data_IF_333781320467
#
_entry.id   IF_333781320467
#
_cell.length_a   1.000
_cell.length_b   1.000
_cell.length_c   1.000
_cell.angle_alpha   90.00
_cell.angle_beta   90.00
_cell.angle_gamma   90.00
#
_symmetry.space_group_name_H-M   'P 1'
#
loop_
_entity.id
_entity.type
_entity.pdbx_description
1 polymer ?
#
# COMPACT_ATOMS: atom_id res chain seq x y z
N UNK A 1 10.38 -13.37 -9.71
CA UNK A 1 9.37 -12.89 -9.25
C UNK A 1 8.82 -13.30 -7.68
N UNK A 2 8.10 -12.60 -7.40
CA UNK A 2 7.91 -13.04 -6.01
C UNK A 2 6.52 -12.57 -5.56
N UNK A 3 5.74 -12.88 -4.69
CA UNK A 3 4.22 -12.62 -4.68
C UNK A 3 3.96 -10.69 -3.65
N UNK A 4 3.66 -10.01 -4.38
CA UNK A 4 3.06 -8.90 -3.38
C UNK A 4 1.99 -9.16 -2.07
N UNK A 5 2.62 -9.26 -1.41
CA UNK A 5 1.54 -10.07 0.04
C UNK A 5 1.85 -8.43 0.89
N UNK A 6 0.62 -8.63 1.61
CA UNK A 6 0.42 -7.35 2.70
C UNK A 6 0.00 -8.09 4.04
N UNK A 7 0.18 -7.16 5.42
CA UNK A 7 0.10 -7.61 6.97
C UNK A 7 -0.84 -5.91 7.02
N UNK A 8 -2.05 -6.06 7.67
CA UNK A 8 -3.07 -4.97 8.23
C UNK A 8 -3.07 -5.09 9.60
N UNK A 9 -2.71 -4.48 10.79
CA UNK A 9 -2.64 -4.31 11.44
C UNK A 9 -4.00 -4.19 12.12
N UNK A 10 -4.32 -3.70 12.05
CA UNK A 10 -6.43 -4.35 12.53
C UNK A 10 -6.70 -5.02 11.45
N UNK A 11 -7.00 -6.43 10.62
CA UNK A 11 -7.26 -7.06 9.66
C UNK A 11 -9.01 -6.87 9.66
N UNK A 12 -9.26 -6.83 10.79
CA UNK A 12 -11.22 -6.81 11.04
C UNK A 12 -11.73 -6.08 10.67
N UNK A 13 -11.20 -4.64 11.13
CA UNK A 13 -11.35 -3.38 11.18
C UNK A 13 -10.82 -2.24 10.56
N UNK A 14 -11.06 -2.89 8.86
CA UNK A 14 -10.44 -2.00 7.88
C UNK A 14 -11.09 -0.69 6.63
N UNK A 15 -11.08 0.52 6.96
CA UNK A 15 -11.62 1.16 6.36
C UNK A 15 -11.69 0.89 4.91
N UNK A 16 -12.97 0.88 4.70
CA UNK A 16 -13.35 1.16 3.30
C UNK A 16 -12.43 1.15 2.04
N UNK A 17 -11.87 2.48 2.15
CA UNK A 17 -11.03 3.05 1.15
C UNK A 17 -9.48 2.19 1.01
N UNK A 18 -9.26 1.26 2.29
CA UNK A 18 -7.93 0.29 2.26
C UNK A 18 -8.27 -0.71 1.73
N UNK A 19 -9.40 -0.94 1.53
CA UNK A 19 -10.13 -2.51 0.57
C UNK A 19 -9.95 -2.43 -0.57
N UNK A 20 -10.55 -0.99 -0.74
CA UNK A 20 -10.09 -0.71 -2.13
C UNK A 20 -8.66 -0.52 -3.11
N UNK A 21 -8.16 -0.03 -1.65
CA UNK A 21 -6.69 -0.23 -2.38
C UNK A 21 -6.06 -1.02 -2.55
N UNK A 22 -6.29 -2.03 -1.49
CA UNK A 22 -5.70 -3.60 -1.77
C UNK A 22 -6.46 -4.74 -2.63
N UNK A 23 -7.86 -4.06 -3.06
CA UNK A 23 -8.27 -4.64 -4.04
C UNK A 23 -7.52 -4.31 -5.56
N UNK A 24 -7.31 -2.91 -5.51
CA UNK A 24 -6.63 -2.34 -7.24
C UNK A 24 -5.47 -2.81 -7.33
N UNK A 25 -4.45 -2.87 -5.82
CA UNK A 25 -3.40 -3.26 -6.08
C UNK A 25 -2.78 -4.95 -6.57
N UNK A 26 -4.10 -5.66 -5.91
CA UNK A 26 -4.18 -7.16 -6.12
C UNK A 26 -4.50 -7.19 -7.78
N UNK A 27 -5.33 -6.20 -8.38
CA UNK A 27 -5.85 -6.36 -9.62
C UNK A 27 -4.53 -6.02 -10.93
N UNK A 28 -3.71 -5.42 -10.19
CA UNK A 28 -2.32 -5.00 -10.85
C UNK A 28 -1.25 -6.06 -11.05
N UNK A 29 -1.23 -6.72 -9.65
CA UNK A 29 0.18 -7.15 -9.45
C UNK A 29 -0.14 -8.89 -9.07
N UNK A 30 -1.38 -9.55 -9.16
CA UNK A 30 -1.57 -10.88 -8.67
C UNK A 30 -1.26 -11.64 -9.71
N UNK A 31 -1.32 -11.14 -11.10
CA UNK A 31 -1.34 -11.63 -12.34
C UNK A 31 0.58 -11.72 -12.55
N UNK A 32 0.92 -10.54 -12.76
CA UNK A 32 2.12 -9.77 -12.96
C UNK A 32 3.06 -10.22 -12.28
N UNK A 33 2.70 -10.35 -10.84
CA UNK A 33 4.12 -10.67 -9.68
C UNK A 33 4.80 -9.41 -9.52
N UNK A 34 5.75 -9.34 -8.93
CA UNK A 34 6.84 -8.26 -8.79
C UNK A 34 7.99 -8.08 -8.50
N UNK A 35 8.94 -7.65 -9.05
CA UNK A 35 10.27 -7.62 -8.09
C UNK A 35 11.17 -6.94 -7.63
N UNK A 36 11.63 -7.52 -7.05
CA UNK A 36 12.20 -6.62 -5.99
C UNK A 36 13.39 -5.79 -5.85
N UNK A 37 13.12 -4.82 -6.82
CA UNK A 37 13.95 -3.82 -7.56
C UNK A 37 13.49 -2.28 -7.33
N UNK A 38 14.05 -1.00 -7.29
CA UNK A 38 13.61 0.13 -6.78
C UNK A 38 12.63 0.56 -7.74
N UNK A 39 12.71 0.21 -8.98
CA UNK A 39 11.78 1.06 -10.09
C UNK A 39 10.36 0.12 -9.24
N UNK A 40 10.29 -0.91 -9.53
CA UNK A 40 9.04 -1.48 -9.40
C UNK A 40 8.41 -1.08 -7.62
N UNK A 41 9.06 -1.17 -6.88
CA UNK A 41 9.03 -0.56 -5.44
C UNK A 41 8.78 1.05 -5.69
N UNK A 42 8.99 1.63 -6.27
CA UNK A 42 8.29 3.29 -6.70
C UNK A 42 7.42 3.48 -7.73
N UNK A 43 7.20 2.69 -8.41
CA UNK A 43 5.83 2.38 -9.51
C UNK A 43 4.59 2.27 -8.21
N UNK A 44 4.99 0.95 -7.29
CA UNK A 44 4.14 0.42 -6.32
C UNK A 44 3.37 2.15 -5.53
N UNK A 45 4.80 2.39 -5.00
CA UNK A 45 4.45 3.46 -3.91
C UNK A 45 4.12 5.05 -4.20
N UNK A 46 4.32 5.25 -6.19
CA UNK A 46 3.47 6.39 -6.91
C UNK A 46 2.19 5.72 -6.83
N UNK A 47 1.72 4.73 -7.26
CA UNK A 47 0.19 4.16 -7.73
C UNK A 47 -0.47 4.38 -6.23
N UNK A 48 0.14 3.97 -4.94
CA UNK A 48 -0.73 4.29 -3.57
C UNK A 48 -0.48 5.73 -3.40
N UNK A 49 0.27 5.81 -3.61
CA UNK A 49 0.20 7.79 -3.55
C UNK A 49 -0.96 8.66 -4.22
N UNK A 50 -0.76 8.16 -5.91
CA UNK A 50 -2.12 8.91 -6.33
C UNK A 50 -3.10 8.62 -5.95
N UNK A 51 -3.02 6.85 -5.24
CA UNK A 51 -4.72 6.54 -5.43
C UNK A 51 -5.00 7.12 -3.58
N UNK A 52 -4.49 7.60 -3.24
CA UNK A 52 -4.22 8.63 -1.42
C UNK A 52 -4.98 10.01 -1.94
N UNK A 53 -3.97 10.59 -2.90
CA UNK A 53 -4.57 11.88 -2.97
C UNK A 53 -5.86 12.11 -3.99
N UNK A 54 -6.63 10.86 -4.36
CA UNK A 54 -7.75 10.69 -4.82
C UNK A 54 -8.78 11.00 -3.71
N UNK A 55 -8.31 10.17 -2.84
CA UNK A 55 -9.25 10.40 -1.42
C UNK A 55 -9.68 11.15 -0.97
N UNK A 56 -8.59 12.59 -0.99
CA UNK A 56 -8.82 13.57 -0.34
C UNK A 56 -9.60 14.81 -1.22
N UNK A 57 -9.49 14.47 -2.46
CA UNK A 57 -10.45 15.40 -3.26
C UNK A 57 -11.67 14.97 -3.77
N UNK A 58 -12.08 13.38 -3.52
CA UNK A 58 -13.73 12.83 -3.90
C UNK A 58 -14.35 13.22 -2.91
N UNK A 59 -14.98 14.05 -3.00
CA UNK A 59 -16.81 14.79 -2.36
C UNK A 59 -17.39 13.26 -1.68
N UNK A 60 -17.34 11.83 -2.50
CA UNK A 60 -17.61 10.63 -1.83
C UNK A 60 -17.28 10.04 -0.24
N UNK A 61 -16.01 10.25 -0.65
CA UNK A 61 -14.73 10.13 0.67
C UNK A 61 -14.45 10.94 1.70
N UNK A 62 -14.80 11.32 2.54
CA UNK A 62 -13.85 12.56 3.44
C UNK A 62 -13.07 12.25 4.37
N UNK A 63 -12.24 11.73 3.63
CA UNK A 63 -10.58 11.15 5.07
C UNK A 63 -10.40 12.49 5.27
N UNK A 64 -10.43 12.53 6.28
CA UNK A 64 -9.98 13.65 8.06
C UNK A 64 -8.97 13.03 8.35
N UNK A 65 -8.41 11.86 7.80
CA UNK A 65 -6.97 10.98 8.82
C UNK A 65 -6.11 11.77 7.75
N UNK A 66 -4.77 12.01 8.74
CA UNK A 66 -3.38 11.81 7.50
C UNK A 66 -2.79 10.52 6.96
N UNK A 67 -2.58 10.33 5.83
CA UNK A 67 -1.92 9.19 5.24
C UNK A 67 -0.86 9.74 4.36
N UNK A 68 -0.04 8.41 4.97
CA UNK A 68 1.63 9.05 4.70
C UNK A 68 1.87 7.07 3.95
N UNK A 69 2.55 7.06 3.18
CA UNK A 69 3.65 6.25 2.93
C UNK A 69 4.95 6.06 3.24
N UNK A 70 5.62 5.15 2.91
CA UNK A 70 7.16 4.77 3.12
C UNK A 70 7.91 4.19 2.49
N UNK A 71 8.78 4.12 1.60
CA UNK A 71 9.87 2.85 1.33
C UNK A 71 10.63 3.00 2.37
N UNK A 72 11.10 1.40 3.08
CA UNK A 72 12.06 1.41 4.49
C UNK A 72 12.81 -0.30 3.68
N UNK A 73 13.82 -0.19 3.77
CA UNK A 73 14.76 -1.57 3.50
C UNK A 73 15.29 -1.98 4.73
N UNK A 74 14.53 -3.18 5.03
CA UNK A 74 14.98 -4.21 6.58
C UNK A 74 15.89 -5.26 5.92
N UNK A 75 16.77 -5.36 6.19
CA UNK A 75 17.22 -7.49 6.03
C UNK A 75 17.30 -7.88 5.00
N UNK A 76 17.67 -6.93 3.88
CA UNK A 76 17.60 -7.33 2.36
C UNK A 76 16.19 -7.42 1.94
N UNK A 77 14.82 -7.00 2.25
CA UNK A 77 13.70 -6.77 2.30
C UNK A 77 13.17 -5.58 1.84
N UNK A 78 12.57 -5.10 0.85
CA UNK A 78 11.86 -3.82 1.03
C UNK A 78 10.65 -3.63 1.28
N UNK A 79 10.14 -2.86 1.96
CA UNK A 79 8.59 -2.86 2.74
C UNK A 79 8.38 -1.34 1.92
N UNK A 80 6.94 -1.38 2.11
CA UNK A 80 6.06 -0.41 1.67
C UNK A 80 5.03 -0.19 2.68
N UNK A 81 5.37 1.11 3.79
CA UNK A 81 4.51 0.75 4.78
C UNK A 81 3.36 1.83 4.52
N UNK A 82 2.36 2.06 4.65
CA UNK A 82 1.30 2.83 4.50
C UNK A 82 0.89 3.05 6.59
N UNK A 83 0.85 4.45 6.97
CA UNK A 83 0.32 4.44 7.69
C UNK A 83 -0.66 6.05 7.89
N UNK A 84 -1.58 5.40 9.20
CA UNK A 84 -2.58 6.79 9.48
C UNK A 84 -2.96 7.32 10.52
N UNK A 85 -2.79 8.70 10.33
CA UNK A 85 -2.54 9.80 11.50
C UNK A 85 -1.09 9.20 12.59
N UNK A 86 -0.08 9.43 11.41
CA UNK A 86 1.17 8.16 12.15
C UNK A 86 1.47 6.98 12.88
N UNK A 87 0.07 6.26 12.83
CA UNK A 87 -0.08 4.67 13.13
C UNK A 87 0.49 4.15 12.09
N UNK A 88 1.45 2.89 11.81
CA UNK A 88 1.00 1.95 10.72
C UNK A 88 -0.30 1.20 11.11
N UNK A 89 -0.73 1.11 9.64
CA UNK A 89 -1.90 0.32 9.18
C UNK A 89 -1.57 -0.76 8.51
N UNK A 90 -0.63 -0.47 7.47
CA UNK A 90 -0.28 -1.93 6.89
C UNK A 90 0.79 -1.63 6.36
N UNK A 91 1.33 -3.15 5.97
CA UNK A 91 2.97 -3.41 4.95
C UNK A 91 3.10 -4.05 4.09
N UNK A 92 3.01 -3.65 3.00
CA UNK A 92 3.45 -4.67 1.88
C UNK A 92 4.43 -4.85 1.65
N UNK A 93 5.13 -6.32 1.01
CA UNK A 93 5.98 -7.22 0.73
C UNK A 93 6.41 -7.98 -0.11
N UNK A 94 7.56 -8.47 -0.51
CA UNK A 94 7.86 -9.26 -1.50
C UNK A 94 8.07 -10.73 -0.69
N UNK A 95 6.81 -11.42 -0.90
CA UNK A 95 7.05 -13.29 -0.55
C UNK A 95 7.99 -13.71 -1.45
N UNK A 96 8.80 -14.47 -1.18
CA UNK A 96 9.58 -15.31 -2.19
C UNK A 96 9.08 -17.07 -2.02
#
# INVERSE_FOLDING_TARGET
MGILRYKSINPNDKPIWLLKLQMAISNTYSLRGIEDTEEEWKQLKDFVDWFISKLYVRKDITVKSDISTYLIREDNQTHLLIKRNRKLIQTYYIQK
#
